data_IF_866042773748
#
_entry.id   IF_866042773748
#
_cell.length_a   1.000
_cell.length_b   1.000
_cell.length_c   1.000
_cell.angle_alpha   90.00
_cell.angle_beta   90.00
_cell.angle_gamma   90.00
#
_symmetry.space_group_name_H-M   'P 1'
#
loop_
_entity.id
_entity.type
_entity.pdbx_description
1 polymer ?
#
# COMPACT_ATOMS: atom_id res chain seq x y z
N UNK A 1 -4.67 53.85 91.37
CA UNK A 1 -3.30 53.80 91.61
C UNK A 1 -2.74 53.70 89.24
N UNK A 2 -1.70 54.97 89.27
CA UNK A 2 -1.38 54.84 87.86
C UNK A 2 -1.66 54.18 86.63
N UNK A 3 -1.92 55.25 85.70
CA UNK A 3 -1.15 55.68 84.42
C UNK A 3 -0.88 54.58 83.43
N UNK A 4 -1.28 54.57 82.23
CA UNK A 4 -1.03 55.69 81.31
C UNK A 4 -1.16 54.89 80.18
N UNK A 5 -2.09 55.68 79.26
CA UNK A 5 -1.98 55.68 77.56
C UNK A 5 -0.84 55.14 76.87
N UNK A 6 -0.76 54.20 76.07
CA UNK A 6 -0.21 54.56 74.97
C UNK A 6 -0.44 53.83 73.38
N UNK A 7 0.39 54.81 72.28
CA UNK A 7 -0.54 54.81 71.03
C UNK A 7 0.28 53.52 70.38
N UNK A 8 -1.11 53.17 69.28
CA UNK A 8 -0.52 52.12 68.11
C UNK A 8 0.94 53.07 67.28
N UNK A 9 1.81 51.85 67.20
CA UNK A 9 3.09 52.30 65.97
C UNK A 9 3.06 50.94 65.12
N UNK A 10 2.54 51.52 63.86
CA UNK A 10 3.14 50.26 62.75
C UNK A 10 4.35 50.71 62.76
N UNK A 11 5.61 50.22 62.27
CA UNK A 11 5.87 49.92 60.61
C UNK A 11 5.98 48.82 60.36
N UNK A 12 6.22 48.65 58.54
CA UNK A 12 6.88 47.76 57.57
C UNK A 12 7.83 47.18 58.27
N UNK A 13 8.14 45.77 58.04
CA UNK A 13 8.73 45.17 58.10
C UNK A 13 8.95 44.17 57.14
N UNK A 14 9.78 44.46 56.19
CA UNK A 14 10.35 43.67 54.31
C UNK A 14 10.85 42.73 54.86
N UNK A 15 10.06 41.62 54.50
CA UNK A 15 10.27 39.75 54.43
C UNK A 15 11.84 40.39 53.70
N UNK A 16 12.51 39.89 54.35
CA UNK A 16 13.71 39.10 53.52
C UNK A 16 14.15 38.34 52.75
N UNK A 17 14.20 38.42 51.20
CA UNK A 17 14.79 37.47 50.36
C UNK A 17 15.40 36.28 51.29
N UNK A 18 15.28 34.84 51.08
CA UNK A 18 16.49 34.10 51.61
C UNK A 18 17.23 34.58 50.77
N UNK A 19 18.74 34.49 51.21
CA UNK A 19 19.53 34.47 50.51
C UNK A 19 19.73 32.88 49.27
N UNK A 20 19.54 33.25 47.96
CA UNK A 20 20.16 32.59 46.67
C UNK A 20 20.91 31.59 47.48
N UNK A 21 20.76 30.52 47.43
CA UNK A 21 21.29 29.38 47.75
C UNK A 21 22.83 29.36 46.97
N UNK A 22 23.54 29.63 47.81
CA UNK A 22 25.08 29.59 47.51
C UNK A 22 25.30 28.01 47.93
N UNK A 23 25.93 27.82 46.29
CA UNK A 23 25.71 26.25 46.11
C UNK A 23 27.29 26.03 46.60
N UNK A 24 27.27 25.00 47.40
CA UNK A 24 28.26 24.53 48.49
C UNK A 24 29.75 23.72 47.70
N UNK A 25 29.83 24.53 46.79
CA UNK A 25 31.03 24.12 46.57
C UNK A 25 32.14 23.19 46.81
N UNK A 26 32.41 23.19 48.08
CA UNK A 26 32.98 21.98 49.13
C UNK A 26 32.68 20.82 48.98
N UNK A 27 31.15 20.78 49.08
CA UNK A 27 30.30 19.52 48.99
C UNK A 27 30.59 18.74 47.58
N UNK A 28 30.34 19.75 46.95
CA UNK A 28 30.28 19.44 45.45
C UNK A 28 32.09 18.39 45.11
N UNK A 29 32.95 19.68 45.60
CA UNK A 29 34.14 18.66 45.21
C UNK A 29 34.92 17.32 45.82
N UNK A 30 34.46 17.51 47.56
CA UNK A 30 34.30 16.23 47.81
C UNK A 30 33.36 14.79 47.50
N UNK A 31 32.06 15.13 46.92
CA UNK A 31 31.34 13.77 46.31
C UNK A 31 32.28 13.71 45.07
N UNK A 32 33.01 15.16 43.92
CA UNK A 32 33.39 14.28 42.80
C UNK A 32 34.94 13.92 43.39
N UNK A 33 35.54 13.52 44.42
CA UNK A 33 37.00 13.36 44.61
C UNK A 33 36.40 11.61 44.80
N UNK A 34 35.32 11.66 45.76
CA UNK A 34 34.79 9.95 45.98
C UNK A 34 34.05 9.18 45.06
N UNK A 35 33.34 10.23 44.55
CA UNK A 35 32.40 8.82 43.27
C UNK A 35 33.08 9.30 41.86
N UNK A 36 33.79 10.44 41.56
CA UNK A 36 34.74 10.69 40.12
C UNK A 36 34.66 9.88 39.26
N UNK A 37 36.00 8.66 40.02
CA UNK A 37 36.11 7.80 39.40
C UNK A 37 35.43 6.96 38.89
N UNK A 38 34.22 6.16 39.64
CA UNK A 38 33.02 5.46 39.54
C UNK A 38 31.90 6.08 38.44
N UNK A 39 31.89 7.48 38.45
CA UNK A 39 31.04 8.19 37.39
C UNK A 39 31.83 8.01 35.59
N UNK A 40 33.21 8.22 36.18
CA UNK A 40 34.24 7.96 34.47
C UNK A 40 33.91 6.71 34.12
N UNK A 41 34.13 5.84 35.00
CA UNK A 41 33.88 4.18 34.90
C UNK A 41 32.18 4.14 34.11
N UNK A 42 31.46 4.56 34.52
CA UNK A 42 30.18 4.49 34.03
C UNK A 42 29.79 5.28 33.01
N UNK A 43 30.31 5.91 32.60
CA UNK A 43 30.48 6.97 31.53
C UNK A 43 31.09 6.33 30.67
N UNK A 44 31.88 5.30 30.63
CA UNK A 44 33.10 4.98 29.72
C UNK A 44 32.27 3.80 29.47
N UNK A 45 31.68 2.51 30.51
CA UNK A 45 30.73 2.20 30.13
C UNK A 45 29.74 1.94 29.15
N UNK A 46 28.34 3.06 29.66
CA UNK A 46 27.51 3.47 28.55
C UNK A 46 27.55 4.04 27.56
N UNK A 47 29.12 4.75 27.20
CA UNK A 47 29.67 4.85 25.79
C UNK A 47 30.35 3.69 24.78
N UNK A 48 30.29 2.90 25.78
CA UNK A 48 30.80 1.58 25.28
C UNK A 48 29.63 0.85 24.54
N UNK A 49 28.60 0.74 25.69
CA UNK A 49 26.94 0.24 25.31
C UNK A 49 26.68 1.01 24.12
N UNK A 50 26.40 1.93 24.17
CA UNK A 50 26.33 3.20 22.75
C UNK A 50 27.02 2.70 21.52
N UNK A 51 27.91 2.33 21.67
CA UNK A 51 28.72 1.81 20.13
C UNK A 51 28.18 0.40 19.94
N UNK A 52 27.91 -0.43 20.46
CA UNK A 52 27.82 -1.69 20.59
C UNK A 52 26.19 -1.31 20.33
N UNK A 53 25.16 -1.02 20.48
CA UNK A 53 23.88 -0.54 20.36
C UNK A 53 24.05 0.28 19.22
N UNK A 54 24.56 1.37 18.93
CA UNK A 54 24.81 1.13 17.63
C UNK A 54 25.16 1.09 16.28
N UNK A 55 26.53 -0.18 16.40
CA UNK A 55 26.15 -0.96 15.72
C UNK A 55 25.22 -2.05 15.28
N UNK A 56 24.60 -2.52 16.42
CA UNK A 56 23.50 -3.27 15.97
C UNK A 56 22.66 -3.03 15.20
N UNK A 57 21.75 -1.64 15.28
CA UNK A 57 20.94 -1.04 14.72
C UNK A 57 21.58 -0.64 13.39
N UNK A 58 22.80 -0.09 13.12
CA UNK A 58 22.95 0.82 11.72
C UNK A 58 23.32 -1.03 11.06
N UNK A 59 23.77 -1.98 11.39
CA UNK A 59 23.91 -3.10 10.37
C UNK A 59 22.55 -3.26 10.04
N UNK A 60 21.42 -3.58 10.72
CA UNK A 60 20.57 -3.99 9.77
C UNK A 60 19.82 -2.81 9.18
N UNK A 61 19.80 -1.52 9.21
CA UNK A 61 19.58 -0.53 8.20
C UNK A 61 20.17 -1.14 7.08
N UNK A 62 21.64 -0.73 6.58
CA UNK A 62 22.24 -1.29 5.74
C UNK A 62 21.80 -2.96 4.56
N UNK A 63 21.37 -4.19 5.54
CA UNK A 63 21.03 -4.79 5.24
C UNK A 63 19.37 -4.49 4.52
N UNK A 64 19.12 -4.21 5.11
CA UNK A 64 17.75 -3.53 4.66
C UNK A 64 17.70 -3.60 3.16
N UNK A 65 17.77 -1.76 3.49
CA UNK A 65 18.54 -1.11 2.04
C UNK A 65 18.91 -2.19 1.34
N UNK A 66 20.02 -2.94 1.08
CA UNK A 66 20.12 -4.08 0.57
C UNK A 66 18.99 -5.16 0.17
N UNK A 67 18.37 -5.32 1.10
CA UNK A 67 17.25 -6.53 0.59
C UNK A 67 16.09 -5.77 -0.22
N UNK A 68 15.97 -4.36 -0.37
CA UNK A 68 15.04 -3.40 -1.06
C UNK A 68 15.19 -3.12 -2.27
N UNK A 69 16.55 -3.36 -2.62
CA UNK A 69 17.19 -2.95 -3.90
C UNK A 69 17.61 -4.26 -4.38
N UNK A 70 17.21 -5.64 -3.85
CA UNK A 70 17.36 -6.73 -4.52
C UNK A 70 15.96 -7.36 -4.68
N UNK A 71 15.07 -7.29 -3.99
CA UNK A 71 13.74 -6.95 -4.36
C UNK A 71 13.01 -6.64 -5.70
N UNK A 72 13.57 -5.43 -5.84
CA UNK A 72 13.51 -4.13 -6.76
C UNK A 72 13.80 -5.07 -8.23
N UNK A 73 15.00 -5.44 -8.19
CA UNK A 73 15.81 -6.06 -9.32
C UNK A 73 14.74 -7.71 -9.42
N UNK A 74 14.78 -8.41 -8.62
CA UNK A 74 14.17 -9.80 -9.08
C UNK A 74 13.00 -9.22 -9.23
N UNK A 75 11.84 -8.63 -8.81
CA UNK A 75 10.72 -8.07 -9.55
C UNK A 75 10.89 -7.37 -11.31
N UNK A 76 12.32 -6.31 -11.07
CA UNK A 76 11.82 -6.02 -12.50
C UNK A 76 12.52 -7.39 -13.31
N UNK A 77 13.22 -8.41 -13.54
CA UNK A 77 13.53 -9.35 -13.85
C UNK A 77 12.18 -10.23 -14.19
N UNK A 78 11.92 -10.38 -13.07
CA UNK A 78 10.08 -10.87 -12.70
C UNK A 78 9.38 -10.81 -13.84
N UNK A 79 8.68 -9.11 -13.41
CA UNK A 79 7.56 -8.90 -14.69
C UNK A 79 8.12 -8.89 -16.52
N UNK A 80 9.07 -8.81 -16.80
CA UNK A 80 9.60 -9.34 -18.49
C UNK A 80 8.82 -10.40 -18.61
N UNK A 81 8.05 -9.75 -20.27
CA UNK A 81 7.56 -11.06 -20.87
C UNK A 81 8.33 -12.25 -21.25
N UNK A 82 7.96 -13.49 -20.79
CA UNK A 82 8.57 -14.64 -20.99
C UNK A 82 9.18 -14.86 -22.36
N UNK A 83 10.24 -15.23 -22.34
CA UNK A 83 10.82 -16.01 -24.06
C UNK A 83 11.30 -17.04 -23.26
N UNK A 84 12.03 -18.12 -24.13
CA UNK A 84 12.29 -19.21 -24.13
C UNK A 84 14.33 -18.90 -23.65
N UNK A 85 14.57 -17.92 -23.20
CA UNK A 85 15.70 -17.65 -23.08
C UNK A 85 15.82 -16.71 -21.65
N UNK A 86 14.39 -16.20 -21.69
CA UNK A 86 14.69 -15.99 -19.91
C UNK A 86 13.85 -16.83 -18.68
N UNK A 87 13.13 -17.65 -19.46
CA UNK A 87 12.09 -18.80 -18.12
C UNK A 87 12.84 -18.55 -17.22
N UNK A 88 13.79 -19.63 -17.22
CA UNK A 88 14.32 -19.94 -16.15
C UNK A 88 14.80 -18.90 -15.18
N UNK A 89 15.40 -17.84 -15.20
CA UNK A 89 15.75 -16.39 -14.61
C UNK A 89 14.77 -15.55 -13.92
N UNK A 90 13.67 -15.65 -14.91
CA UNK A 90 12.18 -15.35 -13.92
C UNK A 90 11.76 -16.11 -12.87
N UNK A 91 11.68 -17.53 -12.94
CA UNK A 91 11.21 -18.58 -11.84
C UNK A 91 12.27 -18.45 -10.26
N UNK A 92 13.80 -18.26 -10.77
CA UNK A 92 14.31 -17.60 -9.97
C UNK A 92 14.64 -16.22 -8.91
N UNK A 93 14.27 -15.61 -10.13
CA UNK A 93 13.90 -13.74 -9.61
C UNK A 93 12.05 -14.40 -8.75
N UNK A 94 11.36 -14.98 -9.17
CA UNK A 94 10.15 -15.45 -8.15
C UNK A 94 10.42 -16.13 -6.51
N UNK A 95 11.16 -16.66 -6.48
CA UNK A 95 11.76 -17.58 -5.63
C UNK A 95 12.68 -16.40 -4.91
N UNK A 96 13.43 -15.43 -5.48
CA UNK A 96 14.24 -14.74 -4.52
C UNK A 96 13.26 -13.81 -3.79
N UNK A 97 12.25 -13.38 -4.46
CA UNK A 97 11.03 -12.14 -4.45
C UNK A 97 10.58 -13.20 -3.04
N UNK A 98 9.85 -13.96 -2.84
CA UNK A 98 9.22 -15.00 -1.85
C UNK A 98 10.35 -15.04 -0.53
N UNK A 99 11.33 -15.34 -0.95
CA UNK A 99 12.84 -15.12 0.11
C UNK A 99 12.64 -13.77 1.04
N UNK A 100 12.93 -12.96 0.00
CA UNK A 100 12.97 -11.58 0.54
C UNK A 100 11.76 -10.68 1.13
N UNK A 101 10.38 -11.43 0.73
CA UNK A 101 9.11 -11.42 1.48
C UNK A 101 9.01 -11.79 2.88
N UNK A 102 9.35 -12.85 2.77
CA UNK A 102 9.57 -13.90 4.44
C UNK A 102 10.27 -13.31 5.63
N UNK A 103 11.69 -12.47 4.55
CA UNK A 103 12.53 -12.06 5.51
C UNK A 103 12.33 -10.58 5.94
N UNK A 104 11.43 -10.19 5.08
CA UNK A 104 10.98 -8.30 4.94
C UNK A 104 9.16 -8.20 4.71
N UNK A 105 8.64 -8.68 5.57
CA UNK A 105 7.19 -8.68 5.77
C UNK A 105 6.44 -7.20 4.86
N UNK A 106 7.00 -6.39 5.07
CA UNK A 106 6.69 -4.93 4.56
C UNK A 106 6.96 -4.60 3.43
N UNK A 107 7.52 -5.70 2.51
CA UNK A 107 7.62 -5.67 1.15
C UNK A 107 6.42 -6.08 0.50
N UNK A 108 5.47 -7.36 1.46
CA UNK A 108 4.39 -7.15 1.38
C UNK A 108 3.43 -6.51 0.61
N UNK A 109 3.36 -5.04 1.07
CA UNK A 109 2.58 -3.86 0.47
C UNK A 109 3.02 -3.70 -0.94
N UNK A 110 4.13 -3.44 -1.44
CA UNK A 110 4.22 -3.67 -2.66
C UNK A 110 4.31 -4.26 -3.90
N UNK A 111 4.87 -5.50 -3.25
CA UNK A 111 4.80 -6.44 -4.57
C UNK A 111 3.38 -7.99 -4.62
N UNK A 112 2.73 -7.85 -3.71
CA UNK A 112 2.04 -8.95 -3.83
C UNK A 112 0.67 -8.69 -4.77
N UNK A 113 0.12 -7.65 -4.69
CA UNK A 113 -0.24 -6.80 -6.22
C UNK A 113 0.25 -7.09 -7.05
N UNK A 114 1.45 -6.73 -7.42
CA UNK A 114 2.10 -7.24 -8.77
C UNK A 114 2.18 -7.89 -8.91
N UNK A 115 2.93 -8.84 -7.85
CA UNK A 115 2.98 -10.65 -8.00
C UNK A 115 2.08 -11.39 -8.92
N UNK A 116 1.07 -10.87 -8.12
CA UNK A 116 -0.39 -11.69 -8.11
C UNK A 116 -0.76 -11.23 -9.77
N UNK A 117 -0.93 -9.89 -10.53
CA UNK A 117 -1.51 -9.65 -11.48
C UNK A 117 0.15 -10.35 -12.74
N UNK A 118 1.15 -10.37 -12.54
CA UNK A 118 1.86 -10.99 -13.48
C UNK A 118 2.02 -12.62 -13.52
N UNK A 119 1.96 -13.24 -12.59
CA UNK A 119 0.98 -14.69 -12.04
C UNK A 119 -0.07 -14.74 -13.33
N UNK A 120 -1.08 -14.32 -12.94
CA UNK A 120 -2.54 -14.35 -13.63
C UNK A 120 -2.57 -13.94 -15.05
N UNK A 121 -1.66 -13.11 -15.32
CA UNK A 121 -1.17 -12.46 -16.92
C UNK A 121 -0.62 -13.58 -17.51
N UNK A 122 0.46 -14.60 -16.83
CA UNK A 122 0.80 -15.90 -17.36
C UNK A 122 0.15 -17.41 -17.07
N UNK A 123 -0.80 -16.97 -16.97
CA UNK A 123 -2.05 -18.14 -16.63
C UNK A 123 -1.82 -18.71 -15.37
N UNK A 124 -0.64 -18.74 -14.62
CA UNK A 124 0.04 -19.18 -13.25
C UNK A 124 -0.85 -19.01 -12.39
N UNK A 125 -2.16 -19.57 -12.26
CA UNK A 125 -3.83 -18.64 -11.40
C UNK A 125 -2.95 -19.51 -10.46
N UNK A 126 -3.05 -20.74 -9.38
CA UNK A 126 -2.86 -21.15 -8.49
C UNK A 126 -1.90 -20.36 -7.75
N UNK A 127 -0.63 -20.15 -8.18
CA UNK A 127 0.56 -19.68 -7.80
C UNK A 127 0.33 -18.22 -6.96
N UNK A 128 -0.91 -17.68 -8.28
CA UNK A 128 -0.85 -16.37 -8.14
C UNK A 128 -2.06 -15.73 -6.61
N UNK A 129 -2.74 -17.04 -6.13
CA UNK A 129 -3.75 -16.63 -5.28
C UNK A 129 -3.29 -16.33 -3.83
N UNK A 130 -2.28 -16.71 -3.35
CA UNK A 130 -1.90 -16.23 -1.72
C UNK A 130 -1.18 -14.96 -1.57
N UNK A 131 -0.77 -14.27 -3.25
CA UNK A 131 -0.46 -13.15 -3.16
C UNK A 131 -1.49 -11.89 -3.22
N UNK A 132 -2.56 -12.43 -4.25
CA UNK A 132 -3.48 -11.81 -4.58
C UNK A 132 -4.66 -11.64 -2.94
N UNK A 133 -4.73 -12.81 -2.63
CA UNK A 133 -5.33 -12.68 -1.31
C UNK A 133 -4.92 -11.85 -0.08
N UNK A 134 -3.60 -11.96 0.05
CA UNK A 134 -3.21 -11.29 0.70
C UNK A 134 -3.06 -9.63 0.49
N UNK A 135 -3.01 -9.43 -1.02
CA UNK A 135 -3.12 -7.89 -1.38
C UNK A 135 -4.65 -7.55 -0.88
N UNK A 136 -5.61 -8.23 -0.97
CA UNK A 136 -7.28 -8.19 -1.33
C UNK A 136 -7.47 -7.74 0.60
N UNK A 137 -6.52 -8.75 1.39
CA UNK A 137 -7.43 -8.69 2.96
C UNK A 137 -6.54 -7.44 3.65
N UNK A 138 -5.14 -6.92 2.59
CA UNK A 138 -4.48 -5.44 3.47
C UNK A 138 -5.29 -4.51 2.70
N UNK A 139 -6.30 -4.56 1.49
CA UNK A 139 -6.55 -3.46 1.07
C UNK A 139 -8.36 -3.13 1.44
N UNK A 140 -8.54 -4.26 1.76
CA UNK A 140 -9.94 -4.38 2.39
C UNK A 140 -10.51 -2.79 3.26
N UNK A 141 -9.56 -2.70 4.17
CA UNK A 141 -10.33 -1.78 5.13
C UNK A 141 -10.12 -0.08 4.48
N UNK A 142 -9.91 -0.13 3.54
CA UNK A 142 -9.38 1.58 2.76
C UNK A 142 -11.00 1.87 2.36
N UNK A 143 -10.97 3.19 2.03
CA UNK A 143 -11.83 3.78 0.48
C UNK A 143 -11.54 3.42 -0.24
N UNK A 144 -10.90 2.38 -0.48
CA UNK A 144 -10.73 1.94 -2.44
C UNK A 144 -12.01 0.75 -2.49
N UNK A 145 -12.79 -0.38 -1.79
CA UNK A 145 -13.99 -0.54 -1.82
C UNK A 145 -14.03 -1.13 -3.05
N UNK A 146 -14.58 -0.69 -3.95
CA UNK A 146 -14.89 -0.61 -5.17
C UNK A 146 -13.72 -1.41 -6.29
N UNK A 147 -12.28 -0.84 -6.05
CA UNK A 147 -11.46 -1.61 -6.29
C UNK A 147 -10.91 -2.84 -5.47
N UNK A 148 -11.32 -2.88 -4.44
CA UNK A 148 -11.02 -4.32 -4.14
C UNK A 148 -12.69 -5.09 -4.37
N UNK A 149 -13.08 -4.84 -4.18
CA UNK A 149 -14.51 -5.37 -4.85
C UNK A 149 -13.91 -6.02 -6.75
N UNK A 150 -13.56 -5.23 -7.53
CA UNK A 150 -13.32 -5.17 -8.69
C UNK A 150 -12.18 -6.52 -8.73
N UNK A 151 -10.99 -6.06 -7.86
CA UNK A 151 -9.90 -7.40 -7.85
C UNK A 151 -10.87 -8.50 -7.34
N UNK A 152 -11.36 -8.96 -6.24
CA UNK A 152 -11.71 -9.76 -5.92
C UNK A 152 -12.82 -10.39 -6.93
N UNK A 153 -13.45 -10.06 -7.53
CA UNK A 153 -14.11 -10.75 -9.10
C UNK A 153 -13.17 -11.32 -9.90
N UNK A 154 -11.80 -10.42 -10.23
CA UNK A 154 -10.63 -10.98 -10.93
C UNK A 154 -10.27 -12.60 -10.92
N UNK A 155 -9.96 -12.37 -9.17
CA UNK A 155 -10.28 -13.71 -8.68
C UNK A 155 -11.18 -14.98 -9.14
N UNK A 156 -12.65 -14.38 -8.86
CA UNK A 156 -13.66 -15.97 -9.49
C UNK A 156 -13.32 -15.75 -10.75
N UNK A 157 -12.94 -14.88 -11.77
CA UNK A 157 -12.91 -15.35 -12.99
C UNK A 157 -11.61 -16.42 -13.37
N UNK A 158 -10.57 -16.18 -12.94
CA UNK A 158 -9.07 -16.98 -13.14
C UNK A 158 -9.54 -18.03 -12.61
N UNK A 159 -10.64 -18.38 -11.20
CA UNK A 159 -11.28 -19.53 -10.58
C UNK A 159 -12.21 -20.22 -11.91
N UNK A 160 -12.64 -19.62 -13.09
CA UNK A 160 -13.57 -20.37 -14.05
C UNK A 160 -14.76 -20.29 -13.35
N UNK A 161 -15.43 -19.06 -12.47
CA UNK A 161 -16.55 -18.91 -11.78
C UNK A 161 -17.42 -17.96 -12.41
N UNK A 162 -17.73 -18.27 -13.66
CA UNK A 162 -18.10 -17.11 -14.84
C UNK A 162 -19.37 -16.08 -14.30
N UNK A 163 -20.79 -17.25 -13.76
CA UNK A 163 -21.55 -16.61 -12.80
C UNK A 163 -21.44 -15.94 -11.76
N UNK A 164 -20.75 -16.29 -11.13
CA UNK A 164 -20.49 -15.82 -9.26
C UNK A 164 -19.79 -14.58 -10.34
N UNK A 165 -18.75 -14.48 -10.96
CA UNK A 165 -18.13 -13.16 -11.50
C UNK A 165 -18.99 -12.39 -12.27
N UNK A 166 -19.95 -12.83 -12.72
CA UNK A 166 -21.24 -12.00 -13.73
C UNK A 166 -21.65 -11.48 -12.52
N UNK A 167 -22.58 -11.55 -11.65
CA UNK A 167 -22.99 -11.10 -10.78
C UNK A 167 -22.61 -10.54 -9.76
N UNK A 168 -21.27 -10.65 -9.30
CA UNK A 168 -20.35 -9.56 -8.68
C UNK A 168 -20.33 -8.69 -9.83
N UNK A 169 -19.55 -8.68 -10.85
CA UNK A 169 -19.57 -7.20 -11.90
C UNK A 169 -21.01 -6.39 -11.98
N UNK A 170 -21.78 -7.38 -11.98
CA UNK A 170 -23.26 -6.03 -12.14
C UNK A 170 -23.79 -5.66 -10.83
N UNK A 171 -23.45 -6.20 -9.80
CA UNK A 171 -23.56 -5.54 -8.47
C UNK A 171 -22.58 -3.92 -8.18
N UNK A 172 -21.34 -4.74 -8.99
CA UNK A 172 -20.14 -3.65 -8.78
C UNK A 172 -20.36 -2.57 -9.63
N UNK A 173 -21.46 -2.41 -10.86
CA UNK A 173 -21.54 -1.90 -11.71
C UNK A 173 -22.88 -0.66 -10.92
N UNK A 174 -23.90 -1.56 -10.26
CA UNK A 174 -25.08 -0.84 -9.59
C UNK A 174 -24.35 -0.20 -8.48
N UNK A 175 -23.48 -0.12 -8.19
CA UNK A 175 -22.70 0.56 -6.96
C UNK A 175 -21.72 1.42 -7.18
N UNK A 176 -21.16 1.46 -8.37
CA UNK A 176 -20.76 2.69 -9.24
C UNK A 176 -21.95 3.68 -9.27
N UNK A 177 -22.99 3.38 -10.16
CA UNK A 177 -24.22 4.64 -10.52
C UNK A 177 -24.62 5.27 -9.19
N UNK A 178 -24.60 4.44 -8.22
CA UNK A 178 -24.97 4.98 -7.01
C UNK A 178 -24.35 5.95 -6.20
N UNK A 179 -22.90 5.27 -6.58
CA UNK A 179 -22.15 6.96 -6.09
C UNK A 179 -21.37 7.34 -6.61
N UNK A 180 -22.10 8.04 -8.08
CA UNK A 180 -21.22 8.49 -8.97
C UNK A 180 -21.18 9.98 -8.44
N UNK A 181 -22.52 10.33 -7.44
CA UNK A 181 -23.22 11.93 -7.37
C UNK A 181 -21.48 11.94 -6.17
N UNK A 182 -21.34 10.90 -5.46
CA UNK A 182 -20.70 11.37 -3.97
C UNK A 182 -19.10 11.34 -4.24
N UNK A 183 -18.77 10.53 -5.31
CA UNK A 183 -17.28 10.74 -5.16
C UNK A 183 -16.73 10.66 -6.67
N UNK A 184 -15.61 10.87 -6.62
CA UNK A 184 -14.73 10.96 -8.24
C UNK A 184 -13.97 9.62 -8.41
N UNK A 185 -15.38 8.76 -8.80
CA UNK A 185 -15.13 7.54 -9.15
C UNK A 185 -13.84 7.26 -10.30
N UNK A 186 -13.13 6.37 -10.36
CA UNK A 186 -12.13 6.84 -11.60
C UNK A 186 -13.22 6.27 -12.67
N UNK A 187 -13.00 6.82 -13.95
CA UNK A 187 -13.55 6.60 -15.26
C UNK A 187 -12.56 5.09 -15.68
N UNK A 188 -11.70 4.99 -15.26
CA UNK A 188 -11.08 3.90 -15.50
C UNK A 188 -11.33 2.11 -14.78
N UNK A 189 -12.01 2.46 -13.97
CA UNK A 189 -12.61 1.37 -12.97
C UNK A 189 -13.99 1.25 -13.74
N UNK A 190 -15.01 2.20 -14.32
CA UNK A 190 -15.88 1.90 -15.08
C UNK A 190 -15.95 1.16 -16.43
N UNK A 191 -14.61 1.77 -16.83
CA UNK A 191 -14.37 1.41 -18.17
C UNK A 191 -13.69 -0.31 -18.13
N UNK A 192 -12.77 -0.71 -17.49
CA UNK A 192 -13.16 -1.74 -16.89
C UNK A 192 -14.15 -3.07 -16.64
N UNK A 193 -14.79 -2.08 -15.60
CA UNK A 193 -16.18 -3.21 -15.98
C UNK A 193 -16.73 -3.05 -16.75
N UNK A 194 -17.36 -2.32 -17.84
CA UNK A 194 -18.19 -2.89 -18.72
C UNK A 194 -17.49 -3.35 -19.91
N UNK A 195 -15.71 -3.56 -19.86
CA UNK A 195 -14.97 -4.92 -20.67
C UNK A 195 -15.46 -5.82 -20.02
N UNK A 196 -15.50 -6.24 -18.83
CA UNK A 196 -15.28 -7.34 -18.00
C UNK A 196 -17.19 -7.94 -18.07
N UNK A 197 -18.15 -7.43 -18.00
CA UNK A 197 -19.79 -7.16 -18.20
C UNK A 197 -19.80 -7.96 -19.86
N UNK A 198 -19.05 -7.18 -20.94
CA UNK A 198 -19.72 -7.90 -22.49
C UNK A 198 -18.81 -9.23 -22.42
N UNK A 199 -17.20 -8.51 -21.99
CA UNK A 199 -16.81 -9.97 -21.96
C UNK A 199 -17.72 -11.43 -21.01
N UNK A 200 -17.96 -11.10 -20.22
CA UNK A 200 -18.75 -12.02 -19.32
C UNK A 200 -19.99 -12.79 -19.84
N UNK A 201 -20.55 -11.74 -20.26
CA UNK A 201 -21.85 -12.09 -20.99
C UNK A 201 -21.73 -12.87 -22.31
N UNK A 202 -20.68 -12.65 -23.04
CA UNK A 202 -20.06 -13.26 -24.45
C UNK A 202 -19.67 -14.94 -23.86
N UNK A 203 -19.25 -14.65 -22.67
CA UNK A 203 -18.62 -16.13 -22.29
C UNK A 203 -20.13 -17.05 -21.25
N UNK A 204 -20.99 -16.45 -21.37
CA UNK A 204 -22.41 -17.16 -20.66
C UNK A 204 -22.55 -17.57 -21.68
N UNK A 205 -22.58 -16.91 -22.63
CA UNK A 205 -23.61 -16.70 -23.95
C UNK A 205 -25.28 -16.04 -24.05
N UNK A 206 -25.22 -14.78 -23.34
CA UNK A 206 -26.09 -14.07 -23.22
C UNK A 206 -26.07 -12.31 -23.92
N UNK A 207 -26.62 -13.10 -25.24
CA UNK A 207 -26.24 -12.25 -26.19
C UNK A 207 -26.84 -11.16 -26.42
N UNK A 208 -28.25 -10.62 -26.00
CA UNK A 208 -28.83 -9.40 -25.49
C UNK A 208 -28.36 -8.19 -24.98
N UNK A 209 -27.91 -9.03 -23.43
CA UNK A 209 -27.15 -8.39 -22.69
C UNK A 209 -25.47 -8.22 -23.12
N UNK A 210 -24.94 -8.88 -23.95
CA UNK A 210 -23.57 -8.65 -24.21
C UNK A 210 -23.60 -7.70 -25.42
N UNK A 211 -25.01 -7.11 -26.26
CA UNK A 211 -25.14 -6.05 -26.80
C UNK A 211 -25.62 -4.53 -26.04
N UNK A 212 -26.27 -4.85 -25.32
CA UNK A 212 -26.13 -3.63 -24.25
C UNK A 212 -24.92 -3.01 -23.56
N UNK A 213 -24.44 -3.96 -23.09
CA UNK A 213 -22.80 -3.83 -22.65
C UNK A 213 -21.46 -3.21 -23.82
N UNK A 214 -21.82 -3.65 -25.19
CA UNK A 214 -21.29 -2.81 -26.16
C UNK A 214 -21.66 -1.44 -26.45
N UNK A 215 -23.05 -1.48 -26.48
CA UNK A 215 -23.78 -0.17 -26.65
C UNK A 215 -23.10 0.86 -25.46
N UNK A 216 -22.91 0.41 -24.14
CA UNK A 216 -23.16 1.36 -22.75
C UNK A 216 -20.78 1.67 -23.01
N UNK A 217 -20.60 0.78 -23.50
CA UNK A 217 -19.09 0.81 -23.86
C UNK A 217 -19.00 2.21 -24.77
N UNK A 218 -19.79 2.46 -25.97
CA UNK A 218 -19.17 3.47 -26.86
C UNK A 218 -20.46 4.52 -26.66
N UNK A 219 -21.42 4.42 -25.51
CA UNK A 219 -21.73 5.64 -24.81
C UNK A 219 -20.39 6.38 -23.61
N UNK A 220 -19.98 5.18 -23.39
CA UNK A 220 -18.28 5.85 -22.22
C UNK A 220 -17.37 6.17 -23.16
N UNK A 221 -17.08 5.84 -24.11
CA UNK A 221 -16.38 6.40 -24.89
C UNK A 221 -16.44 7.93 -25.53
N UNK A 222 -17.97 7.94 -25.58
CA UNK A 222 -18.34 9.62 -26.25
C UNK A 222 -18.69 10.66 -24.36
N UNK A 223 -18.54 10.03 -23.28
CA UNK A 223 -18.69 10.38 -22.20
C UNK A 223 -17.16 10.69 -21.61
N UNK A 224 -16.21 9.59 -21.81
CA UNK A 224 -14.80 9.67 -21.47
C UNK A 224 -13.86 9.65 -22.36
N UNK A 225 -13.45 10.82 -23.47
CA UNK A 225 -12.63 9.96 -24.50
C UNK A 225 -11.26 9.82 -24.08
N UNK A 226 -10.71 10.76 -23.59
CA UNK A 226 -8.91 10.47 -22.60
C UNK A 226 -9.03 9.12 -21.88
N UNK A 227 -9.57 9.04 -21.50
CA UNK A 227 -9.82 7.47 -20.29
C UNK A 227 -9.87 6.21 -21.51
N UNK A 228 -10.31 6.35 -22.26
CA UNK A 228 -11.09 5.39 -23.44
C UNK A 228 -9.93 5.38 -24.43
N UNK A 229 -9.36 6.23 -25.16
CA UNK A 229 -8.25 6.20 -25.84
C UNK A 229 -7.03 5.55 -25.23
N UNK A 230 -6.62 5.96 -23.91
CA UNK A 230 -5.57 5.57 -23.36
C UNK A 230 -5.78 4.08 -22.78
N UNK A 231 -7.24 3.73 -22.56
CA UNK A 231 -6.98 1.84 -22.13
C UNK A 231 -7.21 1.49 -23.95
N UNK A 232 -7.90 1.91 -24.99
CA UNK A 232 -7.80 0.98 -26.15
C UNK A 232 -5.78 0.86 -26.74
N UNK A 233 -5.35 1.74 -26.34
CA UNK A 233 -4.03 1.93 -26.63
C UNK A 233 -3.19 1.00 -25.61
N UNK A 234 -3.13 1.02 -24.20
CA UNK A 234 -3.01 -0.42 -23.44
C UNK A 234 -3.36 -1.63 -23.69
N UNK A 235 -4.44 -1.87 -24.80
CA UNK A 235 -4.84 -3.22 -25.44
C UNK A 235 -4.11 -3.47 -26.67
N UNK A 236 -3.50 -2.42 -27.13
CA UNK A 236 -2.04 -3.11 -28.14
C UNK A 236 -1.50 -3.83 -27.81
N UNK A 237 -2.34 -5.38 -27.61
CA UNK A 237 -1.38 -6.37 -27.74
C UNK A 237 -1.11 -7.02 -29.08
N UNK A 238 0.00 -7.45 -29.75
CA UNK A 238 0.70 -8.09 -30.64
C UNK A 238 0.41 -8.67 -31.51
N UNK A 239 -1.21 -8.17 -32.26
CA UNK A 239 -1.24 -7.97 -33.66
C UNK A 239 -3.24 -7.39 -33.33
N UNK A 240 -4.15 -7.60 -32.27
CA UNK A 240 -5.88 -7.56 -32.25
C UNK A 240 -5.64 -6.13 -31.71
N UNK A 241 -6.10 -4.54 -32.16
CA UNK A 241 -6.75 -3.57 -31.35
C UNK A 241 -8.17 -4.08 -30.73
N UNK A 242 -7.91 -3.40 -29.71
CA UNK A 242 -9.58 -4.00 -28.91
C UNK A 242 -11.07 -3.08 -29.63
N UNK A 243 -10.62 -1.95 -30.51
CA UNK A 243 -11.36 -1.53 -31.21
C UNK A 243 -11.83 -2.58 -32.54
N UNK A 244 -10.96 -3.38 -33.30
CA UNK A 244 -11.10 -4.13 -34.34
C UNK A 244 -11.75 -5.38 -33.51
N UNK A 245 -11.88 -6.03 -32.62
CA UNK A 245 -12.59 -6.53 -31.63
C UNK A 245 -13.89 -6.95 -31.59
N UNK A 246 -13.93 -5.53 -31.07
CA UNK A 246 -15.56 -4.83 -30.74
C UNK A 246 -16.45 -4.81 -31.89
N UNK A 247 -15.90 -4.18 -33.26
CA UNK A 247 -16.62 -4.16 -34.23
C UNK A 247 -16.83 -5.42 -34.84
N UNK A 248 -15.69 -6.61 -34.76
CA UNK A 248 -15.85 -8.41 -35.58
C UNK A 248 -17.28 -8.49 -34.49
N UNK A 249 -17.25 -8.31 -33.60
CA UNK A 249 -18.42 -8.96 -32.31
C UNK A 249 -19.54 -8.05 -32.65
N UNK A 250 -20.01 -6.67 -32.90
CA UNK A 250 -21.04 -6.02 -32.77
C UNK A 250 -21.75 -6.92 -34.12
N UNK A 251 -21.02 -7.38 -35.32
CA UNK A 251 -21.27 -8.04 -36.41
C UNK A 251 -21.76 -9.08 -36.45
N UNK A 252 -21.04 -9.84 -35.71
CA UNK A 252 -21.70 -11.31 -35.08
C UNK A 252 -23.05 -11.20 -34.64
N UNK A 253 -23.42 -10.32 -33.25
CA UNK A 253 -24.43 -9.87 -32.48
C UNK A 253 -25.50 -9.83 -33.57
N UNK A 254 -25.32 -8.91 -34.54
CA UNK A 254 -26.39 -8.35 -35.48
C UNK A 254 -27.02 -9.62 -36.23
N UNK A 255 -26.57 -10.38 -36.70
CA UNK A 255 -26.93 -11.64 -37.36
C UNK A 255 -27.62 -12.47 -36.80
#
# INVERSE_FOLDING_TARGET
MKKQNKHPSSPLETSETPPSSLIDWDSVTHWLEFYGKYLIGMAAILFFFLILLSRFIFNDEKKAEADYFKAANAFHTFELPPTEANTKGQMEALETLKTLLTKRPELHAAYDGMIAQTLINRGFIQDAQPFAESALLRTKKTDLSLYAQFAQTTLSLCNKKYEQALNETQALSKQMEEQADKSRLGETLVAFNLLRLAMLYQQTGALQEEQKAWEAWKLFRKKSPAVYEKLTQAFENEKILLANYIEAREKILKK
#
